data_IF_050667994270
#
_entry.id   IF_050667994270
#
_cell.length_a   1.000
_cell.length_b   1.000
_cell.length_c   1.000
_cell.angle_alpha   90.00
_cell.angle_beta   90.00
_cell.angle_gamma   90.00
#
_symmetry.space_group_name_H-M   'P 1'
#
loop_
_entity.id
_entity.type
_entity.pdbx_description
1 polymer ?
#
# COMPACT_ATOMS: atom_id res chain seq x y z
N UNK A 1 -16.84 3.95 9.19
CA UNK A 1 -15.43 3.56 9.86
C UNK A 1 -14.52 4.02 8.80
N UNK A 2 -13.36 3.66 9.53
CA UNK A 2 -11.81 4.33 8.61
C UNK A 2 -11.36 3.43 8.08
N UNK A 3 -11.05 4.03 6.66
CA UNK A 3 -10.84 3.35 5.70
C UNK A 3 -8.90 2.80 6.02
N UNK A 4 -8.69 1.54 6.10
CA UNK A 4 -7.23 0.89 6.20
C UNK A 4 -6.88 0.60 4.82
N UNK A 5 -6.40 0.95 3.58
CA UNK A 5 -5.56 0.86 2.37
C UNK A 5 -4.25 0.32 2.41
N UNK A 6 -4.20 -0.45 1.44
CA UNK A 6 -3.22 -1.76 1.90
C UNK A 6 -2.43 -1.59 0.34
N UNK A 7 -1.49 -0.83 0.14
CA UNK A 7 -0.60 -0.57 -1.32
C UNK A 7 -0.06 -1.80 -1.48
N UNK A 8 -0.22 -2.88 -2.79
CA UNK A 8 0.91 -3.52 -3.00
C UNK A 8 1.66 -3.01 -4.00
N UNK A 9 3.10 -3.28 -3.90
CA UNK A 9 3.96 -3.11 -4.96
C UNK A 9 4.68 -4.25 -4.85
N UNK A 10 5.61 -4.02 -6.18
CA UNK A 10 6.78 -5.48 -6.56
C UNK A 10 8.23 -4.07 -6.31
N UNK A 11 9.49 -5.08 -6.22
CA UNK A 11 10.14 -4.44 -6.62
C UNK A 11 10.85 -4.27 -8.05
N UNK A 12 11.58 -3.11 -8.25
CA UNK A 12 11.92 -3.01 -9.36
C UNK A 12 12.94 -3.79 -9.61
N UNK A 13 12.78 -4.43 -10.91
CA UNK A 13 14.16 -5.60 -11.30
C UNK A 13 13.49 -6.73 -10.42
N UNK A 14 12.71 -6.79 -10.00
CA UNK A 14 11.84 -8.64 -9.35
C UNK A 14 12.16 -9.29 -10.43
N UNK A 15 12.70 -10.07 -10.90
CA UNK A 15 13.09 -11.44 -12.20
C UNK A 15 11.79 -11.81 -12.32
N UNK A 16 11.02 -11.89 -11.29
CA UNK A 16 9.11 -12.53 -11.46
C UNK A 16 8.40 -11.37 -11.93
N UNK A 17 8.19 -10.73 -12.01
CA UNK A 17 6.95 -9.40 -11.50
C UNK A 17 7.87 -7.78 -12.06
N UNK A 18 8.67 -7.96 -12.45
CA UNK A 18 9.20 -6.60 -12.71
C UNK A 18 8.46 -5.69 -14.18
N UNK A 19 7.50 -6.78 -14.89
CA UNK A 19 6.80 -6.48 -16.22
C UNK A 19 5.20 -6.13 -15.33
N UNK A 20 4.85 -6.84 -14.31
CA UNK A 20 3.66 -6.58 -13.77
C UNK A 20 3.47 -5.00 -13.38
N UNK A 21 2.45 -4.08 -14.10
CA UNK A 21 1.60 -2.74 -14.06
C UNK A 21 1.03 -2.78 -13.28
N UNK A 22 -0.13 -3.88 -13.13
CA UNK A 22 -1.38 -3.74 -12.85
C UNK A 22 -1.84 -5.14 -11.70
N UNK A 23 -2.59 -5.06 -10.64
CA UNK A 23 -3.08 -5.62 -9.39
C UNK A 23 -3.58 -7.02 -10.57
N UNK A 24 -4.54 -6.76 -11.44
CA UNK A 24 -5.07 -7.55 -12.31
C UNK A 24 -4.52 -8.87 -13.10
N UNK A 25 -3.05 -8.29 -13.05
CA UNK A 25 -1.78 -8.78 -14.01
C UNK A 25 -1.61 -10.18 -13.11
N UNK A 26 -1.70 -9.95 -11.86
CA UNK A 26 -1.41 -10.77 -10.87
C UNK A 26 -1.70 -12.55 -11.44
N UNK A 27 -1.53 -13.68 -10.72
CA UNK A 27 -2.68 -14.82 -10.69
C UNK A 27 -3.46 -14.34 -9.86
N UNK A 28 -5.02 -14.48 -10.40
CA UNK A 28 -5.99 -14.32 -9.49
C UNK A 28 -6.04 -15.55 -7.90
N UNK A 29 -5.13 -15.93 -7.60
CA UNK A 29 -4.98 -17.83 -6.80
C UNK A 29 -4.39 -16.29 -5.60
N UNK A 30 -3.45 -15.73 -6.40
CA UNK A 30 -2.64 -14.66 -5.16
C UNK A 30 -3.24 -13.48 -4.56
N UNK A 31 -4.20 -12.77 -5.43
CA UNK A 31 -5.15 -11.77 -5.33
C UNK A 31 -6.09 -12.74 -3.89
N UNK A 32 -6.67 -13.71 -4.07
CA UNK A 32 -7.46 -13.92 -3.24
C UNK A 32 -7.07 -14.43 -2.11
N UNK A 33 -5.57 -14.35 -2.15
CA UNK A 33 -4.55 -15.26 -0.77
C UNK A 33 -4.27 -13.68 -0.14
N UNK A 34 -4.01 -12.45 -0.85
CA UNK A 34 -3.95 -11.04 0.08
C UNK A 34 -4.99 -10.77 0.62
N UNK A 35 -6.15 -10.65 -0.23
CA UNK A 35 -7.37 -10.69 0.44
C UNK A 35 -7.70 -11.17 1.67
N UNK A 36 -7.47 -12.44 1.61
CA UNK A 36 -7.85 -13.61 2.59
C UNK A 36 -7.00 -13.64 4.17
N UNK A 37 -5.60 -13.04 3.70
CA UNK A 37 -4.57 -12.75 4.83
C UNK A 37 -4.87 -11.22 5.41
N UNK A 38 -5.57 -10.39 4.63
CA UNK A 38 -5.83 -8.62 5.08
C UNK A 38 -7.12 -9.33 5.70
N UNK A 39 -8.01 -10.09 5.48
CA UNK A 39 -9.66 -9.53 6.01
C UNK A 39 -9.39 -10.55 7.42
N UNK A 40 -8.62 -11.60 7.55
CA UNK A 40 -8.16 -12.18 8.81
C UNK A 40 -7.14 -12.05 9.77
N UNK A 41 -6.15 -11.02 9.21
CA UNK A 41 -4.81 -10.95 10.56
C UNK A 41 -5.26 -9.73 11.54
N UNK A 42 -5.86 -8.99 11.51
CA UNK A 42 -6.43 -8.58 13.11
C UNK A 42 -7.74 -9.17 13.47
N UNK A 43 -8.15 -10.42 13.38
CA UNK A 43 -9.01 -11.09 13.78
C UNK A 43 -8.31 -11.49 15.41
N UNK A 44 -9.41 -11.48 16.58
CA UNK A 44 -9.43 -11.87 17.75
C UNK A 44 -10.46 -13.02 18.25
N UNK A 45 -9.99 -14.11 18.24
CA UNK A 45 -10.82 -14.85 18.75
C UNK A 45 -12.03 -14.63 19.63
N UNK A 46 -13.18 -14.93 19.13
CA UNK A 46 -14.08 -14.47 20.41
C UNK A 46 -15.01 -13.03 19.98
N UNK A 47 -14.28 -12.14 19.42
CA UNK A 47 -14.60 -11.03 18.87
C UNK A 47 -14.75 -10.65 17.63
N UNK A 48 -16.41 -9.78 16.84
CA UNK A 48 -16.73 -10.13 15.79
C UNK A 48 -15.41 -9.68 14.95
N UNK A 49 -15.59 -10.13 13.80
CA UNK A 49 -14.57 -9.19 12.20
C UNK A 49 -15.05 -8.24 12.48
N UNK A 50 -14.07 -7.16 12.11
CA UNK A 50 -14.52 -5.91 12.01
C UNK A 50 -14.07 -5.15 11.01
N UNK A 51 -12.81 -5.92 9.96
CA UNK A 51 -12.48 -6.00 8.59
C UNK A 51 -13.23 -6.11 7.70
N UNK A 52 -13.91 -5.43 6.58
CA UNK A 52 -14.23 -5.70 5.13
C UNK A 52 -13.30 -5.18 4.29
N UNK A 53 -13.08 -6.09 3.04
CA UNK A 53 -12.28 -5.62 1.90
C UNK A 53 -13.70 -5.43 1.24
N UNK A 54 -13.46 -3.86 0.74
CA UNK A 54 -14.32 -2.94 -0.31
C UNK A 54 -13.88 -3.35 -1.47
N UNK A 55 -12.97 -4.04 -1.91
CA UNK A 55 -12.58 -3.92 -3.08
C UNK A 55 -11.04 -3.88 -3.24
N UNK A 56 -11.05 -4.37 -4.83
CA UNK A 56 -9.10 -4.02 -5.38
C UNK A 56 -9.53 -2.37 -6.03
N UNK A 57 -7.98 -2.40 -6.34
CA UNK A 57 -8.03 -0.80 -7.12
C UNK A 57 -6.72 -1.28 -7.74
N UNK A 58 -6.64 -0.62 -9.57
CA UNK A 58 -5.30 -0.32 -9.88
C UNK A 58 -4.36 0.39 -9.85
N UNK A 59 -3.57 0.97 -10.41
CA UNK A 59 -2.09 1.69 -9.84
C UNK A 59 -2.81 3.26 -9.85
N UNK A 60 -3.55 3.74 -10.36
CA UNK A 60 -3.99 4.92 -10.82
C UNK A 60 -4.65 5.30 -9.21
N UNK A 61 -5.78 4.73 -8.57
CA UNK A 61 -6.11 4.81 -7.10
C UNK A 61 -4.99 4.74 -6.43
N UNK A 62 -3.98 3.84 -6.49
CA UNK A 62 -2.96 3.47 -5.29
C UNK A 62 -1.99 4.88 -5.05
N UNK A 63 -1.65 5.18 -6.44
CA UNK A 63 -0.73 6.22 -6.28
C UNK A 63 -1.35 7.94 -6.04
N UNK A 64 -3.07 7.76 -5.99
CA UNK A 64 -3.42 8.91 -5.52
C UNK A 64 -3.38 8.49 -3.88
N UNK A 65 -4.04 7.45 -3.63
CA UNK A 65 -3.32 6.89 -2.03
C UNK A 65 -2.52 7.94 -1.29
N UNK A 66 -1.43 7.25 -2.23
CA UNK A 66 -0.21 7.64 -1.74
C UNK A 66 0.44 9.22 -1.73
N UNK A 67 -0.17 9.77 -2.77
CA UNK A 67 0.10 11.24 -2.99
C UNK A 67 -0.52 11.99 -1.80
N UNK A 68 -2.21 12.05 -1.31
CA UNK A 68 -2.87 12.02 -0.31
C UNK A 68 -2.01 11.72 0.62
N UNK A 69 -1.57 10.40 1.01
CA UNK A 69 -0.72 9.99 2.57
C UNK A 69 0.74 11.01 2.23
N UNK A 70 0.98 11.46 1.87
CA UNK A 70 2.22 12.26 1.46
C UNK A 70 1.67 13.73 1.97
N UNK A 71 1.13 14.52 1.06
CA UNK A 71 0.16 15.57 1.68
C UNK A 71 0.21 15.40 3.00
N UNK A 72 -0.81 14.70 3.66
CA UNK A 72 -0.93 14.62 5.14
C UNK A 72 -0.11 14.63 5.91
N UNK A 73 1.14 13.81 5.33
CA UNK A 73 2.44 13.39 6.04
C UNK A 73 2.79 15.29 6.41
N UNK A 74 2.99 16.06 5.13
CA UNK A 74 4.07 17.52 5.46
C UNK A 74 3.09 18.02 5.86
N UNK A 75 1.87 18.15 5.80
CA UNK A 75 0.76 18.99 6.08
C UNK A 75 1.13 18.90 7.70
N UNK A 76 1.40 17.65 8.86
CA UNK A 76 1.21 17.57 9.82
C UNK A 76 2.83 17.68 10.74
N UNK A 77 3.53 17.63 9.61
CA UNK A 77 5.04 17.27 10.52
C UNK A 77 6.33 18.34 9.36
N UNK A 78 5.52 19.19 8.11
CA UNK A 78 6.76 19.70 7.48
C UNK A 78 7.32 19.07 6.19
N UNK A 79 8.25 19.63 5.46
CA UNK A 79 8.90 19.28 4.69
C UNK A 79 10.46 18.59 5.63
N UNK A 80 10.77 17.08 4.84
CA UNK A 80 11.71 16.46 5.81
C UNK A 80 13.35 18.02 5.49
N UNK A 81 13.48 17.78 6.35
CA UNK A 81 14.97 18.52 6.81
C UNK A 81 15.65 17.93 5.34
N UNK A 82 15.95 19.73 4.38
CA UNK A 82 16.93 19.07 3.88
C UNK A 82 18.42 18.79 4.01
N UNK A 83 18.70 17.77 3.39
CA UNK A 83 20.00 16.66 3.48
C UNK A 83 21.59 18.44 3.96
N UNK A 84 21.76 17.93 5.12
CA UNK A 84 22.81 18.95 5.20
C UNK A 84 24.42 18.38 4.70
N UNK A 85 24.00 17.58 3.71
CA UNK A 85 25.44 17.50 3.18
C UNK A 85 25.97 18.26 2.16
N UNK A 86 26.16 19.46 2.75
CA UNK A 86 26.69 20.62 1.80
C UNK A 86 28.27 19.94 1.40
N UNK A 87 28.89 20.00 0.31
CA UNK A 87 30.11 19.76 -0.77
C UNK A 87 30.98 20.62 0.37
N UNK A 88 31.73 19.63 1.41
CA UNK A 88 33.08 20.17 2.10
C UNK A 88 33.76 20.85 0.26
N UNK A 89 34.04 21.92 0.64
CA UNK A 89 34.93 22.56 -0.23
C UNK A 89 36.65 22.06 0.04
#
# INVERSE_FOLDING_TARGET
GEADDKIIAVLEGDYVWDNVTEITALPPVLVERLEHYFSTYKMVPGQPNKMQIVGTYGYEHAAAVIEASRGDYLDKFGPPAADRRQPRS
#
